data_IF_968044931536
#
_entry.id   IF_968044931536
#
_cell.length_a   1.000
_cell.length_b   1.000
_cell.length_c   1.000
_cell.angle_alpha   90.00
_cell.angle_beta   90.00
_cell.angle_gamma   90.00
#
_symmetry.space_group_name_H-M   'P 1'
#
loop_
_entity.id
_entity.type
_entity.pdbx_description
1 polymer ?
#
# COMPACT_ATOMS: atom_id res chain seq x y z
N UNK A 1 -13.63 4.66 -0.46
CA UNK A 1 -15.09 5.59 -0.84
C UNK A 1 -15.76 4.90 -2.08
N UNK A 2 -16.57 4.08 -1.96
CA UNK A 2 -17.24 2.91 -3.19
C UNK A 2 -18.11 3.64 -4.07
N UNK A 3 -17.84 3.26 -5.44
CA UNK A 3 -18.46 3.92 -6.24
C UNK A 3 -19.25 2.68 -7.25
N UNK A 4 -20.17 2.00 -7.06
CA UNK A 4 -20.93 1.17 -7.92
C UNK A 4 -21.86 2.02 -9.17
N UNK A 5 -21.48 1.88 -9.98
CA UNK A 5 -22.13 2.68 -11.06
C UNK A 5 -23.50 1.84 -11.76
N UNK A 6 -24.91 2.11 -11.68
CA UNK A 6 -25.86 1.50 -12.35
C UNK A 6 -25.82 1.53 -13.77
N UNK A 7 -25.53 0.55 -14.76
CA UNK A 7 -26.20 0.64 -15.66
C UNK A 7 -27.27 -0.06 -15.90
N UNK A 8 -28.29 0.21 -15.80
CA UNK A 8 -29.85 -0.19 -16.15
C UNK A 8 -30.68 -0.69 -17.62
N UNK A 9 -29.84 -1.13 -18.49
CA UNK A 9 -30.37 -1.81 -19.41
C UNK A 9 -31.73 -2.95 -19.18
N UNK A 10 -32.48 -2.68 -19.93
CA UNK A 10 -33.74 -3.82 -19.38
C UNK A 10 -33.68 -4.98 -20.51
N UNK A 11 -34.07 -5.83 -19.78
CA UNK A 11 -34.09 -7.50 -20.09
C UNK A 11 -32.84 -8.20 -19.60
N UNK A 12 -32.88 -9.44 -18.93
CA UNK A 12 -32.36 -10.58 -18.57
C UNK A 12 -30.89 -10.18 -17.14
N UNK A 13 -31.21 -10.53 -15.96
CA UNK A 13 -29.84 -11.09 -15.42
C UNK A 13 -28.78 -10.03 -14.62
N UNK A 14 -29.43 -9.88 -13.21
CA UNK A 14 -28.35 -9.36 -12.40
C UNK A 14 -27.30 -10.13 -12.15
N UNK A 15 -26.52 -10.05 -13.06
CA UNK A 15 -24.61 -10.29 -12.43
C UNK A 15 -24.31 -8.80 -12.11
N UNK A 16 -24.30 -8.33 -10.73
CA UNK A 16 -23.77 -7.23 -10.48
C UNK A 16 -22.05 -8.05 -10.25
N UNK A 17 -21.52 -7.33 -11.11
CA UNK A 17 -19.66 -7.81 -10.58
C UNK A 17 -19.46 -6.54 -10.07
N UNK A 18 -19.42 -6.49 -8.49
CA UNK A 18 -19.05 -5.76 -7.84
C UNK A 18 -17.11 -6.03 -8.25
N UNK A 19 -16.60 -5.02 -9.38
CA UNK A 19 -15.31 -5.71 -9.20
C UNK A 19 -14.33 -4.74 -8.32
N UNK A 20 -14.07 -5.85 -7.10
CA UNK A 20 -13.51 -5.08 -6.30
C UNK A 20 -12.12 -4.17 -7.38
N UNK A 21 -11.74 -3.01 -6.97
CA UNK A 21 -10.47 -2.27 -7.40
C UNK A 21 -9.23 -2.95 -6.62
N UNK A 22 -8.21 -3.88 -7.00
CA UNK A 22 -7.82 -4.35 -6.30
C UNK A 22 -6.25 -3.41 -6.46
N UNK A 23 -5.78 -2.68 -5.79
CA UNK A 23 -4.30 -1.64 -5.74
C UNK A 23 -3.34 -2.80 -5.53
N UNK A 24 -2.62 -3.53 -6.77
CA UNK A 24 -1.65 -4.32 -5.90
C UNK A 24 -0.42 -3.81 -5.96
N UNK A 25 -0.34 -2.08 -5.76
CA UNK A 25 1.02 -1.05 -5.52
C UNK A 25 0.49 -1.27 -3.98
N UNK A 26 -0.62 -1.15 -3.39
CA UNK A 26 -0.83 -1.41 -2.06
C UNK A 26 -0.37 -2.70 -1.33
N UNK A 27 -0.81 -3.96 -1.81
CA UNK A 27 -0.80 -5.26 -1.37
C UNK A 27 0.67 -5.57 -1.24
N UNK A 28 1.50 -4.86 -2.33
CA UNK A 28 2.79 -5.07 -2.19
C UNK A 28 3.81 -4.34 -1.17
N UNK A 29 2.98 -3.13 -1.32
CA UNK A 29 3.43 -2.44 0.08
C UNK A 29 3.12 -3.00 1.46
N UNK A 30 2.02 -3.09 1.80
CA UNK A 30 1.95 -4.39 3.10
C UNK A 30 1.85 -5.32 3.28
N UNK A 31 2.61 -6.65 1.83
CA UNK A 31 3.54 -7.54 2.13
C UNK A 31 5.24 -7.08 2.38
N UNK A 32 5.46 -6.07 1.86
CA UNK A 32 6.70 -5.42 2.48
C UNK A 32 7.20 -5.06 3.91
N UNK A 33 6.12 -4.44 4.25
CA UNK A 33 5.80 -3.69 5.58
C UNK A 33 5.45 -4.69 7.01
N UNK A 34 4.87 -5.85 6.59
CA UNK A 34 4.84 -7.06 7.36
C UNK A 34 6.09 -7.89 7.43
N UNK A 35 6.81 -8.22 6.13
CA UNK A 35 8.23 -8.91 5.99
C UNK A 35 9.24 -8.04 7.14
N UNK A 36 9.26 -7.18 7.07
CA UNK A 36 9.77 -6.13 7.34
C UNK A 36 10.23 -5.89 9.37
N UNK A 37 8.69 -5.83 9.46
CA UNK A 37 8.34 -5.92 10.82
C UNK A 37 7.98 -6.56 12.02
N UNK A 38 7.71 -6.31 13.29
CA UNK A 38 7.00 -7.15 14.16
C UNK A 38 5.91 -6.59 14.25
N UNK A 39 4.63 -7.76 14.90
CA UNK A 39 3.20 -7.46 15.42
C UNK A 39 2.80 -6.53 14.14
N UNK A 40 1.36 -5.76 14.67
CA UNK A 40 0.83 -5.13 13.92
C UNK A 40 1.19 -4.18 12.88
N UNK A 41 1.46 -4.70 11.25
CA UNK A 41 2.02 -3.55 10.59
C UNK A 41 1.21 -3.06 9.54
N UNK A 42 1.35 -2.17 8.90
CA UNK A 42 0.64 -1.17 8.30
C UNK A 42 1.29 -0.36 7.00
N UNK A 43 0.79 -0.86 6.23
CA UNK A 43 1.35 0.34 4.47
C UNK A 43 0.69 1.88 4.68
N UNK A 44 1.24 2.71 4.65
CA UNK A 44 0.46 3.83 4.33
C UNK A 44 0.81 4.32 3.01
N UNK A 45 0.05 5.17 2.08
CA UNK A 45 0.46 5.91 0.42
C UNK A 45 0.87 7.11 1.06
N UNK A 46 2.32 7.58 0.74
CA UNK A 46 3.02 8.97 0.89
C UNK A 46 2.71 9.67 -0.39
N UNK A 47 2.12 10.39 -0.61
CA UNK A 47 2.31 11.87 -1.76
C UNK A 47 3.72 12.02 -1.50
N UNK A 48 4.24 12.11 -3.41
CA UNK A 48 5.36 12.74 -3.55
C UNK A 48 5.97 14.02 -4.10
N UNK A 49 4.52 14.77 -4.34
CA UNK A 49 4.32 15.83 -4.57
C UNK A 49 5.00 17.25 -3.59
N UNK A 50 6.13 17.92 -3.87
CA UNK A 50 6.52 18.73 -3.15
C UNK A 50 6.88 18.32 -1.74
N UNK A 51 6.48 19.12 -1.06
CA UNK A 51 7.22 19.40 0.52
C UNK A 51 6.29 18.23 1.15
N UNK A 52 5.95 17.26 0.56
CA UNK A 52 4.73 16.20 1.51
C UNK A 52 5.24 15.75 2.91
N UNK A 53 4.30 15.46 3.64
CA UNK A 53 4.57 15.27 5.14
C UNK A 53 5.90 13.70 5.03
N UNK A 54 6.32 13.80 6.08
CA UNK A 54 7.40 12.76 6.03
C UNK A 54 6.42 11.48 7.00
N UNK A 55 7.22 10.20 6.43
CA UNK A 55 6.45 8.85 6.95
C UNK A 55 6.09 8.70 8.57
N UNK A 56 6.78 9.98 8.93
CA UNK A 56 6.86 9.53 10.57
C UNK A 56 5.83 10.72 10.94
N UNK A 57 5.58 11.87 9.88
CA UNK A 57 4.25 12.59 10.16
C UNK A 57 3.49 12.17 9.80
N UNK A 58 2.92 10.82 8.43
CA UNK A 58 2.25 10.33 8.56
C UNK A 58 1.72 8.54 9.22
N UNK A 59 2.66 7.94 9.93
CA UNK A 59 2.51 6.97 10.95
C UNK A 59 1.63 8.02 12.18
N UNK A 60 2.40 9.55 12.28
CA UNK A 60 1.43 9.72 13.50
C UNK A 60 0.31 10.45 13.84
N UNK A 61 -0.50 10.76 12.15
CA UNK A 61 -1.79 11.14 11.96
C UNK A 61 -2.47 10.25 11.77
N UNK A 62 -2.08 8.95 11.59
CA UNK A 62 -3.52 7.44 11.03
C UNK A 62 -3.09 6.90 12.76
N UNK A 63 -2.12 7.35 14.17
CA UNK A 63 -2.58 6.65 15.28
C UNK A 63 -4.12 6.37 15.32
N UNK A 64 -4.82 7.17 15.86
CA UNK A 64 -6.03 6.87 15.80
C UNK A 64 -6.66 5.68 15.23
N UNK A 65 -6.40 5.64 13.78
CA UNK A 65 -6.89 5.09 13.02
C UNK A 65 -6.43 3.58 13.10
N UNK A 66 -5.16 3.42 13.25
CA UNK A 66 -4.24 2.00 13.10
C UNK A 66 -4.65 1.71 14.82
N UNK A 67 -4.96 2.24 15.94
CA UNK A 67 -5.41 2.06 17.32
C UNK A 67 -6.81 1.18 17.02
N UNK A 68 -7.58 1.42 16.32
CA UNK A 68 -8.98 1.40 16.34
C UNK A 68 -9.17 -0.12 15.48
N UNK A 69 -8.32 -0.06 14.51
CA UNK A 69 -8.29 -1.23 13.92
C UNK A 69 -7.01 -2.60 14.70
N UNK A 70 -6.73 -2.07 15.35
CA UNK A 70 -6.14 -3.37 16.58
C UNK A 70 -6.94 -3.52 17.53
N UNK A 71 -8.35 -2.95 17.78
CA UNK A 71 -8.81 -3.28 18.83
C UNK A 71 -8.71 -2.40 20.06
N UNK A 72 -8.07 -1.61 19.99
CA UNK A 72 -7.30 -0.63 21.01
C UNK A 72 -6.20 -1.98 22.13
N UNK A 73 -5.75 -2.77 21.21
CA UNK A 73 -4.59 -3.66 21.58
C UNK A 73 -3.43 -2.68 21.84
N UNK A 74 -2.78 -2.16 21.28
CA UNK A 74 -1.88 -1.40 21.33
C UNK A 74 -2.16 -0.04 21.58
N UNK A 75 -1.28 0.35 22.50
CA UNK A 75 -1.01 2.15 22.72
C UNK A 75 -0.31 2.87 21.98
N UNK A 76 0.94 2.54 21.00
CA UNK A 76 1.64 3.22 20.34
C UNK A 76 1.76 2.71 18.82
N UNK A 77 1.96 4.08 17.92
CA UNK A 77 2.50 3.87 16.42
C UNK A 77 3.30 4.65 16.12
N UNK A 78 4.38 3.95 15.44
CA UNK A 78 5.29 4.18 14.65
C UNK A 78 5.49 4.32 13.40
N UNK A 79 6.49 4.97 13.13
CA UNK A 79 7.12 4.79 11.62
C UNK A 79 8.39 3.90 11.84
N UNK A 80 8.73 2.80 10.81
CA UNK A 80 9.96 2.02 11.41
C UNK A 80 10.62 1.50 10.26
N UNK A 81 9.67 1.76 8.81
CA UNK A 81 10.28 1.47 7.35
C UNK A 81 9.64 2.34 6.32
N UNK A 82 10.60 2.50 4.94
CA UNK A 82 9.26 3.45 4.33
C UNK A 82 10.07 2.49 2.83
N UNK A 83 9.32 2.88 2.24
CA UNK A 83 9.26 2.03 0.91
C UNK A 83 8.82 2.99 -0.78
N UNK A 84 9.75 2.70 -1.25
CA UNK A 84 9.81 3.25 -2.88
C UNK A 84 9.16 1.88 -3.48
N UNK A 85 7.98 2.34 -4.27
CA UNK A 85 7.56 1.22 -5.78
C UNK A 85 7.68 1.65 -6.93
N UNK A 86 8.32 1.39 -7.52
CA UNK A 86 8.32 2.29 -9.21
C UNK A 86 7.02 1.72 -9.95
N UNK A 87 5.82 2.85 -9.84
CA UNK A 87 5.14 3.14 -10.80
C UNK A 87 4.90 2.50 -12.40
N UNK A 88 6.28 3.09 -13.11
CA UNK A 88 6.34 3.37 -14.38
C UNK A 88 7.14 1.73 -14.86
N UNK A 89 6.67 0.91 -13.94
CA UNK A 89 7.24 -0.77 -14.81
C UNK A 89 6.09 -1.39 -15.46
N UNK A 90 6.43 -1.91 -16.41
CA UNK A 90 5.46 -2.99 -17.08
C UNK A 90 4.64 -3.69 -15.64
N UNK A 91 3.45 -3.70 -16.01
CA UNK A 91 2.61 -4.91 -15.02
C UNK A 91 2.58 -5.96 -16.13
N UNK A 92 3.26 -6.95 -15.18
CA UNK A 92 2.68 -8.46 -15.78
C UNK A 92 1.32 -8.91 -16.05
N UNK A 93 1.07 -9.61 -16.82
CA UNK A 93 -0.71 -10.09 -17.14
C UNK A 93 -0.33 -11.10 -15.56
N UNK A 94 -1.67 -10.58 -15.90
CA UNK A 94 -2.27 -12.22 -14.68
C UNK A 94 -2.30 -12.84 -14.76
N UNK A 95 -2.12 -13.55 -14.08
CA UNK A 95 -1.55 -15.54 -14.02
C UNK A 95 -2.85 -16.64 -13.29
N UNK A 96 -3.86 -16.18 -14.36
CA UNK A 96 -5.12 -17.14 -13.70
C UNK A 96 -5.27 -18.61 -13.88
N UNK A 97 -4.21 -19.16 -14.62
CA UNK A 97 -3.92 -20.45 -15.15
C UNK A 97 -2.84 -20.89 -15.18
N UNK A 98 -2.27 -22.53 -15.18
CA UNK A 98 -0.90 -23.18 -15.08
C UNK A 98 0.00 -22.12 -15.73
N UNK A 99 -0.41 -21.84 -16.86
CA UNK A 99 0.90 -21.14 -18.17
C UNK A 99 1.50 -19.84 -17.65
N UNK A 100 2.67 -20.04 -17.36
CA UNK A 100 3.61 -18.61 -16.88
C UNK A 100 4.06 -17.70 -18.15
N UNK A 101 2.85 -17.77 -19.06
CA UNK A 101 3.61 -16.53 -20.15
C UNK A 101 4.36 -15.50 -19.91
N UNK A 102 5.07 -14.55 -18.20
CA UNK A 102 5.49 -13.68 -18.17
C UNK A 102 6.30 -14.62 -17.35
N UNK A 103 6.59 -15.81 -17.34
CA UNK A 103 7.80 -16.42 -16.88
C UNK A 103 9.20 -15.62 -17.32
N UNK A 104 10.03 -14.93 -16.35
CA UNK A 104 11.48 -14.86 -16.19
C UNK A 104 11.52 -13.16 -16.23
N UNK A 105 10.35 -12.77 -16.76
CA UNK A 105 9.85 -10.93 -17.03
C UNK A 105 10.06 -10.71 -16.01
N UNK A 106 10.92 -9.27 -15.34
CA UNK A 106 11.40 -8.53 -14.41
C UNK A 106 9.91 -8.15 -14.08
N UNK A 107 9.87 -8.11 -12.64
CA UNK A 107 8.07 -7.36 -12.00
C UNK A 107 8.67 -6.28 -11.60
N UNK A 108 7.85 -5.13 -11.03
CA UNK A 108 8.15 -4.05 -10.12
C UNK A 108 9.24 -4.05 -9.26
N UNK A 109 10.21 -2.85 -9.58
CA UNK A 109 11.00 -2.39 -8.74
C UNK A 109 11.03 -1.58 -7.83
N UNK A 110 11.37 -2.22 -6.49
CA UNK A 110 10.84 -1.55 -5.37
C UNK A 110 12.27 -1.46 -4.73
N UNK A 111 12.34 -0.51 -3.44
CA UNK A 111 13.65 0.27 -2.81
C UNK A 111 12.70 0.44 -1.30
N UNK A 112 13.64 -0.25 -0.66
CA UNK A 112 13.18 -0.13 0.97
C UNK A 112 14.51 0.79 1.70
N UNK A 113 13.79 1.97 2.58
CA UNK A 113 14.94 2.79 2.93
C UNK A 113 14.82 2.76 4.66
N UNK A 114 14.34 1.62 4.84
CA UNK A 114 14.92 1.73 6.38
C UNK A 114 13.96 2.56 7.40
N UNK A 115 14.88 2.65 8.04
CA UNK A 115 14.27 3.43 9.30
C UNK A 115 14.68 5.20 9.17
N UNK A 116 15.52 4.94 8.35
CA UNK A 116 16.30 6.72 7.49
C UNK A 116 14.63 6.98 6.46
N UNK A 117 14.40 6.09 5.91
CA UNK A 117 12.78 6.42 5.25
C UNK A 117 11.96 7.17 5.92
N UNK A 118 12.10 6.65 7.32
CA UNK A 118 10.63 7.52 8.13
C UNK A 118 11.16 9.24 8.54
N UNK A 119 12.26 9.88 8.37
CA UNK A 119 12.10 11.18 8.27
C UNK A 119 12.77 12.14 6.89
N UNK A 120 12.78 11.13 5.58
CA UNK A 120 13.06 11.39 4.33
C UNK A 120 12.15 12.70 4.15
N UNK A 121 12.67 13.49 3.25
CA UNK A 121 12.27 14.81 2.73
C UNK A 121 12.77 15.47 1.67
N UNK A 122 13.78 14.90 0.81
CA UNK A 122 14.08 15.59 -0.55
C UNK A 122 13.25 15.85 -1.76
N UNK A 123 13.89 16.51 -2.89
CA UNK A 123 13.70 17.25 -3.65
C UNK A 123 13.02 16.16 -4.77
N UNK A 124 12.82 15.14 -4.50
CA UNK A 124 12.69 13.72 -5.80
C UNK A 124 11.71 13.16 -4.53
N UNK A 125 11.01 11.89 -5.70
CA UNK A 125 9.73 11.11 -5.10
C UNK A 125 10.51 9.48 -4.54
N UNK A 126 10.38 10.21 -3.17
CA UNK A 126 11.08 8.63 -2.79
C UNK A 126 10.28 8.82 -1.01
N UNK A 127 10.31 7.86 -0.25
CA UNK A 127 9.42 6.77 -0.20
C UNK A 127 7.96 7.25 -0.95
N UNK A 128 7.77 6.48 -1.46
CA UNK A 128 5.77 6.74 -1.85
C UNK A 128 4.75 5.30 -0.63
N UNK A 129 5.56 5.31 0.12
CA UNK A 129 4.70 4.22 1.04
C UNK A 129 5.69 4.34 2.03
N UNK A 130 4.73 4.13 3.76
CA UNK A 130 5.42 4.41 4.90
C UNK A 130 4.76 3.52 5.28
N UNK A 131 5.98 2.22 6.20
CA UNK A 131 5.65 1.51 7.28
C UNK A 131 5.38 1.79 8.75
N UNK A 132 4.28 1.56 9.08
CA UNK A 132 3.86 1.72 10.39
C UNK A 132 3.92 0.71 10.97
N UNK A 133 4.22 0.47 12.50
CA UNK A 133 4.22 -0.59 13.28
C UNK A 133 2.91 -0.26 14.63
N UNK A 134 2.09 -0.88 15.54
CA UNK A 134 1.59 -0.67 16.33
C UNK A 134 1.77 -1.50 17.62
N UNK A 135 2.13 -0.86 18.68
CA UNK A 135 2.92 -1.69 19.77
C UNK A 135 2.54 -1.29 21.15
N UNK A 136 2.97 -1.98 22.10
CA UNK A 136 2.76 -1.20 23.29
C UNK A 136 3.88 -0.70 24.16
#
# INVERSE_FOLDING_TARGET
MMKCVLFVALLGYLNTVCALSYNYFDEMAQNYCAAKGTGWTFSLRRDCGGVGPTCNDICTSATTEILTTTRNQQTKVACFDALYINKHHNKLVDNPTLSQPDAGKVSFATYGYGGSGCSWRPNHCGPNYCCCRAFS
#
